data_IF_959851526746
#
_entry.id   IF_959851526746
#
_cell.length_a   1.000
_cell.length_b   1.000
_cell.length_c   1.000
_cell.angle_alpha   90.00
_cell.angle_beta   90.00
_cell.angle_gamma   90.00
#
_symmetry.space_group_name_H-M   'P 1'
#
loop_
_entity.id
_entity.type
_entity.pdbx_description
1 polymer ?
#
# COMPACT_ATOMS: atom_id res chain seq x y z
N UNK A 1 -12.59 -0.79 6.59
CA UNK A 1 -11.34 0.06 6.29
C UNK A 1 -10.44 -0.19 6.82
N UNK A 2 -9.08 0.45 6.34
CA UNK A 2 -7.47 0.22 6.66
C UNK A 2 -7.33 0.25 8.13
N UNK A 3 -7.14 -1.35 8.52
CA UNK A 3 -5.95 -1.76 9.70
C UNK A 3 -4.90 -1.29 10.13
N UNK A 4 -4.30 0.09 10.38
CA UNK A 4 -2.86 0.80 10.44
C UNK A 4 -1.63 -0.59 11.10
N UNK A 5 -2.09 -0.73 12.04
CA UNK A 5 -1.79 -1.15 13.04
C UNK A 5 -1.56 -3.38 12.64
N UNK A 6 -2.27 -3.77 12.00
CA UNK A 6 -2.14 -5.00 11.14
C UNK A 6 -1.32 -4.99 9.71
N UNK A 7 -1.26 -3.76 9.44
CA UNK A 7 -0.22 -2.67 7.94
C UNK A 7 1.24 -2.86 8.51
N UNK A 8 1.26 -2.27 9.33
CA UNK A 8 2.95 -2.08 10.38
C UNK A 8 3.17 -3.55 10.45
N UNK A 9 2.77 -4.34 11.39
CA UNK A 9 2.98 -5.54 11.51
C UNK A 9 3.49 -6.33 10.04
N UNK A 10 2.61 -6.54 9.06
CA UNK A 10 3.26 -7.13 7.78
C UNK A 10 3.65 -6.29 7.32
N UNK A 11 4.19 -5.34 7.22
CA UNK A 11 5.24 -4.50 6.50
C UNK A 11 6.79 -4.86 7.35
N UNK A 12 6.68 -4.85 8.54
CA UNK A 12 7.87 -5.11 9.76
C UNK A 12 7.98 -6.93 9.21
N UNK A 13 7.10 -7.64 8.95
CA UNK A 13 7.38 -9.21 8.37
C UNK A 13 8.46 -9.16 7.28
N UNK A 14 7.31 -8.14 6.14
CA UNK A 14 7.87 -8.69 4.84
C UNK A 14 9.67 -7.89 4.74
N UNK A 15 9.41 -6.62 5.16
CA UNK A 15 11.10 -6.24 5.14
C UNK A 15 12.13 -6.73 5.91
N UNK A 16 12.09 -7.66 7.29
CA UNK A 16 12.51 -8.50 8.09
C UNK A 16 13.42 -9.72 7.14
N UNK A 17 12.28 -10.30 6.44
CA UNK A 17 12.45 -11.43 5.81
C UNK A 17 13.45 -11.13 4.21
N UNK A 18 13.29 -9.80 3.79
CA UNK A 18 14.18 -9.56 2.30
C UNK A 18 15.06 -9.25 2.80
N UNK A 19 15.89 -9.98 1.80
CA UNK A 19 17.52 -10.36 2.08
C UNK A 19 18.07 -8.74 1.44
N UNK A 20 17.95 -8.18 1.14
CA UNK A 20 17.97 -6.84 0.18
C UNK A 20 18.41 -5.41 1.33
N UNK A 21 17.42 -6.21 2.84
CA UNK A 21 17.15 -4.96 3.89
C UNK A 21 18.42 -4.94 4.76
N UNK A 22 19.40 -3.76 5.14
CA UNK A 22 20.50 -3.87 5.74
C UNK A 22 20.53 -3.67 7.27
N UNK A 23 19.06 -4.33 7.35
CA UNK A 23 18.68 -4.08 9.01
C UNK A 23 18.91 -2.93 9.83
N UNK A 24 19.02 -1.87 9.80
CA UNK A 24 19.05 -0.55 10.24
C UNK A 24 18.23 -0.09 10.54
N UNK A 25 17.14 0.15 9.48
CA UNK A 25 15.81 0.92 10.16
C UNK A 25 14.73 0.66 8.83
N UNK A 26 12.99 0.46 9.59
CA UNK A 26 12.09 0.46 8.54
C UNK A 26 11.05 1.28 9.59
N UNK A 27 10.33 1.71 8.73
CA UNK A 27 8.56 2.11 9.58
C UNK A 27 8.07 2.08 8.46
N UNK A 28 6.29 2.30 8.58
CA UNK A 28 5.56 2.92 8.02
C UNK A 28 4.51 4.12 8.91
N UNK A 29 4.06 5.01 8.00
CA UNK A 29 3.59 6.19 8.88
C UNK A 29 2.38 6.51 7.80
N UNK A 30 1.11 6.91 8.25
CA UNK A 30 0.14 7.29 7.63
C UNK A 30 0.65 9.34 7.47
N UNK A 31 0.66 9.55 6.54
CA UNK A 31 1.38 10.80 6.06
C UNK A 31 0.48 11.95 5.52
N UNK A 32 -0.57 11.29 4.94
CA UNK A 32 -2.14 12.11 5.01
C UNK A 32 -3.38 11.58 5.04
N UNK A 33 -4.50 12.29 4.93
CA UNK A 33 -5.76 12.10 4.93
C UNK A 33 -6.39 12.83 4.11
N UNK A 34 -7.18 11.90 2.77
CA UNK A 34 -7.69 12.48 1.75
C UNK A 34 -8.86 12.43 1.61
N UNK A 35 -9.82 12.87 1.20
CA UNK A 35 -11.47 12.38 1.08
C UNK A 35 -11.74 11.18 0.79
N UNK A 36 -11.24 10.14 0.58
CA UNK A 36 -11.70 9.22 -0.42
C UNK A 36 -10.37 7.86 -0.13
N UNK A 37 -8.90 8.34 0.74
CA UNK A 37 -8.20 7.41 1.38
C UNK A 37 -7.49 8.15 2.33
N UNK A 38 -6.32 7.53 2.95
CA UNK A 38 -5.42 7.57 3.44
C UNK A 38 -3.68 7.16 2.54
N UNK A 39 -3.12 7.88 2.82
CA UNK A 39 -1.64 7.86 2.40
C UNK A 39 -0.98 7.30 3.53
N UNK A 40 -0.30 6.04 3.05
CA UNK A 40 0.89 5.36 3.77
C UNK A 40 2.28 5.68 3.23
N UNK A 41 3.14 5.87 3.91
CA UNK A 41 4.47 5.77 3.86
C UNK A 41 5.33 4.65 4.46
N UNK A 42 5.63 3.71 3.80
CA UNK A 42 6.81 2.73 3.80
C UNK A 42 8.06 3.56 3.98
N UNK A 43 8.82 3.84 5.04
CA UNK A 43 10.49 3.99 5.47
C UNK A 43 11.55 2.78 5.39
N UNK A 44 12.63 2.47 4.60
CA UNK A 44 13.12 1.35 4.98
C UNK A 44 15.01 1.54 4.35
N UNK A 45 15.72 1.17 5.41
CA UNK A 45 17.29 1.64 4.78
C UNK A 45 17.94 0.43 3.85
N UNK A 46 18.47 0.46 3.19
CA UNK A 46 19.51 -0.20 2.24
C UNK A 46 20.84 0.15 2.17
N UNK A 47 21.64 -1.27 1.73
CA UNK A 47 23.00 -0.99 1.70
C UNK A 47 23.67 0.46 0.84
N UNK A 48 22.57 0.83 -0.16
CA UNK A 48 22.87 1.50 -1.37
C UNK A 48 21.73 1.91 -1.85
N UNK A 49 21.42 3.21 -2.90
CA UNK A 49 20.40 3.59 -3.31
C UNK A 49 19.69 2.36 -4.76
N UNK A 50 20.43 1.40 -4.90
CA UNK A 50 19.83 0.79 -6.25
C UNK A 50 19.02 -0.09 -5.56
N UNK A 51 19.84 -0.95 -4.49
CA UNK A 51 18.97 -1.59 -3.48
C UNK A 51 18.35 -1.57 -2.84
N UNK A 52 17.73 0.07 -2.73
CA UNK A 52 16.92 0.47 -1.67
C UNK A 52 15.88 0.65 -2.55
N UNK A 53 15.81 1.14 -3.85
CA UNK A 53 14.72 0.94 -4.47
C UNK A 53 13.89 -0.40 -4.59
N UNK A 54 15.25 -1.56 -5.52
CA UNK A 54 14.57 -3.02 -5.21
C UNK A 54 13.39 -3.40 -3.93
N UNK A 55 14.08 -2.97 -3.00
CA UNK A 55 13.20 -3.38 -1.82
C UNK A 55 12.39 -2.83 -1.83
N UNK A 56 12.40 -1.74 -2.36
CA UNK A 56 10.70 -0.62 -2.20
C UNK A 56 10.05 -1.34 -3.16
N UNK A 57 10.38 -1.37 -3.99
CA UNK A 57 9.30 -2.31 -5.43
C UNK A 57 8.76 -3.63 -4.68
N UNK A 58 9.66 -4.52 -3.78
CA UNK A 58 9.07 -5.93 -3.54
C UNK A 58 8.25 -5.62 -2.39
N UNK A 59 8.35 -4.94 -1.14
CA UNK A 59 7.71 -4.37 0.03
C UNK A 59 6.45 -3.83 -1.06
N UNK A 60 6.55 -3.15 -1.56
CA UNK A 60 4.93 -2.33 -2.45
C UNK A 60 4.18 -3.44 -2.53
N UNK A 61 4.70 -4.45 -3.51
CA UNK A 61 4.04 -5.42 -3.97
C UNK A 61 3.69 -6.27 -2.90
N UNK A 62 4.62 -6.99 -2.17
CA UNK A 62 4.27 -7.57 -1.18
C UNK A 62 2.84 -7.42 -0.27
N UNK A 63 2.86 -5.78 0.34
CA UNK A 63 1.95 -5.60 1.25
C UNK A 63 0.18 -5.15 0.19
N UNK A 64 0.73 -4.63 -1.10
CA UNK A 64 -0.60 -4.57 -1.44
C UNK A 64 -1.11 -5.86 -2.33
N UNK A 65 -0.10 -7.21 -2.97
CA UNK A 65 -0.85 -8.71 -2.10
C UNK A 65 -1.17 -8.88 -0.87
N UNK A 66 -1.21 -8.34 -0.18
CA UNK A 66 -1.60 -8.68 1.65
C UNK A 66 -3.17 -7.95 1.85
N UNK A 67 -2.94 -6.83 1.22
CA UNK A 67 -4.58 -5.74 1.44
C UNK A 67 -5.28 -6.33 0.49
N UNK A 68 -4.96 -6.88 -0.60
CA UNK A 68 -6.37 -7.61 -2.25
C UNK A 68 -6.39 -8.75 -1.12
N UNK A 69 -5.57 -9.77 -0.54
CA UNK A 69 -6.37 -10.74 0.27
C UNK A 69 -7.04 -10.19 1.56
N UNK A 70 -6.27 -10.03 2.15
CA UNK A 70 -6.55 -10.04 3.93
C UNK A 70 -7.66 -8.50 4.02
N UNK A 71 -7.54 -7.86 2.99
CA UNK A 71 -8.19 -6.16 3.79
C UNK A 71 -8.87 -5.23 2.22
N UNK A 72 -9.57 -6.43 1.77
CA UNK A 72 -9.86 -5.73 0.35
C UNK A 72 -11.16 -4.83 0.00
N UNK A 73 -11.31 -4.42 1.57
CA UNK A 73 -12.36 -3.50 1.83
C UNK A 73 -11.38 -1.91 2.03
N UNK A 74 -10.40 -2.13 2.48
CA UNK A 74 -9.08 -1.15 2.16
C UNK A 74 -8.66 -1.01 0.91
N UNK A 75 -9.06 -1.09 0.05
CA UNK A 75 -9.04 -0.74 -1.25
C UNK A 75 -10.05 0.66 -1.76
N UNK A 76 -9.47 1.56 -2.39
CA UNK A 76 -10.35 2.93 -2.38
C UNK A 76 -11.15 2.87 -3.78
N UNK A 77 -12.59 2.75 -3.06
CA UNK A 77 -13.35 2.41 -4.15
C UNK A 77 -14.28 3.83 -4.64
N UNK A 78 -13.90 4.14 -6.15
CA UNK A 78 -15.44 5.28 -6.34
C UNK A 78 -16.45 4.94 -6.81
N UNK A 79 -17.40 5.49 -6.49
CA UNK A 79 -18.78 5.35 -7.00
C UNK A 79 -18.89 6.24 -7.74
N UNK A 80 -19.56 5.69 -9.24
CA UNK A 80 -19.62 6.31 -10.26
C UNK A 80 -21.55 6.27 -10.43
N UNK A 81 -21.89 7.19 -10.95
CA UNK A 81 -23.10 7.31 -10.78
C UNK A 81 -22.99 7.23 -12.76
N UNK A 82 -23.47 6.37 -13.07
CA UNK A 82 -24.25 6.47 -14.96
C UNK A 82 -24.95 7.36 -15.42
N UNK A 83 -24.86 8.34 -16.02
CA UNK A 83 -25.93 8.71 -17.01
C UNK A 83 -27.03 7.49 -17.52
N UNK A 84 -27.84 7.80 -17.70
CA UNK A 84 -29.08 7.37 -18.90
C UNK A 84 -28.53 7.66 -19.92
N UNK A 85 -28.33 6.88 -20.72
CA UNK A 85 -28.14 6.66 -21.98
C UNK A 85 -29.00 7.39 -22.78
N UNK A 86 -28.25 8.75 -23.63
CA UNK A 86 -28.93 9.43 -24.52
C UNK A 86 -29.89 8.76 -25.50
N UNK A 87 -29.88 7.36 -25.77
CA UNK A 87 -30.66 6.74 -27.23
C UNK A 87 -31.86 5.95 -26.28
N UNK A 88 -32.78 6.29 -25.92
CA UNK A 88 -34.18 6.14 -25.59
C UNK A 88 -34.86 7.32 -26.27
N UNK A 89 -35.00 7.38 -27.54
CA UNK A 89 -35.86 8.26 -28.16
C UNK A 89 -36.45 7.05 -29.14
N UNK A 90 -37.66 6.58 -28.50
CA UNK A 90 -38.63 6.10 -29.30
C UNK A 90 -39.61 6.81 -29.73
#
# INVERSE_FOLDING_TARGET
SADVPRLREKLGEIVTSNPRWDKRFYNLQVTDVKTDCIELRGLMTAKDAAIAFDLRCDVREALLKYIREEMPEAIPRNRLLMAPDPVTRT
#
